data_IF_933242794475
#
_entry.id   IF_933242794475
#
_cell.length_a   1.000
_cell.length_b   1.000
_cell.length_c   1.000
_cell.angle_alpha   90.00
_cell.angle_beta   90.00
_cell.angle_gamma   90.00
#
_symmetry.space_group_name_H-M   'P 1'
#
loop_
_entity.id
_entity.type
_entity.pdbx_description
1 polymer ?
#
# COMPACT_ATOMS: atom_id res chain seq x y z
N UNK A 1 -33.54 46.04 -34.59
CA UNK A 1 -33.37 47.10 -33.62
C UNK A 1 -33.53 46.67 -31.97
N UNK A 2 -33.22 47.38 -30.68
CA UNK A 2 -33.49 47.97 -29.78
C UNK A 2 -35.24 47.35 -29.18
N UNK A 3 -35.20 46.89 -27.54
CA UNK A 3 -34.42 48.05 -26.64
C UNK A 3 -34.23 47.21 -25.46
N UNK A 4 -33.00 47.53 -24.70
CA UNK A 4 -32.73 47.18 -22.95
C UNK A 4 -34.11 47.60 -21.79
N UNK A 5 -34.14 47.14 -21.14
CA UNK A 5 -34.59 48.23 -19.53
C UNK A 5 -35.80 47.78 -19.15
N UNK A 6 -35.86 48.18 -17.54
CA UNK A 6 -35.19 49.17 -17.06
C UNK A 6 -34.35 48.60 -15.90
N UNK A 7 -33.28 49.76 -15.13
CA UNK A 7 -32.74 48.99 -14.07
C UNK A 7 -32.90 50.32 -12.75
N UNK A 8 -32.53 50.68 -11.80
CA UNK A 8 -32.15 51.14 -10.55
C UNK A 8 -30.89 50.66 -9.62
N UNK A 9 -30.12 51.59 -9.54
CA UNK A 9 -30.10 53.21 -8.96
C UNK A 9 -30.49 53.31 -7.35
N UNK A 10 -29.93 54.20 -6.84
CA UNK A 10 -28.28 54.67 -6.49
C UNK A 10 -28.69 54.71 -4.52
N UNK A 11 -27.17 55.32 -4.06
CA UNK A 11 -25.76 55.44 -4.39
C UNK A 11 -24.75 55.33 -2.92
N UNK A 12 -23.35 55.75 -3.45
CA UNK A 12 -22.65 55.60 -1.72
C UNK A 12 -22.04 56.60 -0.79
N UNK A 13 -21.58 56.10 0.23
CA UNK A 13 -20.23 56.93 0.49
C UNK A 13 -19.98 56.55 1.92
N UNK A 14 -18.95 56.10 2.93
CA UNK A 14 -18.16 56.91 3.66
C UNK A 14 -18.24 56.64 5.50
N UNK A 15 -17.08 57.26 6.87
CA UNK A 15 -15.77 57.22 6.15
C UNK A 15 -15.50 56.32 7.50
N UNK A 16 -13.76 56.62 7.52
CA UNK A 16 -13.07 55.53 8.67
C UNK A 16 -13.24 56.22 9.83
N UNK A 17 -12.32 55.75 10.93
CA UNK A 17 -11.14 56.84 11.81
C UNK A 17 -10.17 55.30 11.57
N UNK A 18 -8.75 56.17 12.40
CA UNK A 18 -7.75 55.18 12.42
C UNK A 18 -7.24 56.33 13.56
N UNK A 19 -5.90 55.15 14.23
CA UNK A 19 -5.05 55.62 15.32
C UNK A 19 -3.71 54.87 14.54
N UNK A 20 -2.52 55.48 14.32
CA UNK A 20 -1.68 56.04 14.73
C UNK A 20 -1.16 55.78 16.13
N UNK A 21 0.56 55.75 16.52
CA UNK A 21 1.46 55.77 15.63
C UNK A 21 2.54 55.02 16.42
N UNK A 22 3.95 54.69 15.94
CA UNK A 22 5.26 54.68 16.60
C UNK A 22 5.95 53.81 17.09
N UNK A 23 7.60 53.27 17.38
CA UNK A 23 8.56 53.55 16.11
C UNK A 23 9.50 52.81 16.84
N UNK A 24 10.21 52.69 15.91
CA UNK A 24 12.08 52.30 16.45
C UNK A 24 12.13 50.82 15.89
N UNK A 25 12.74 50.48 14.58
CA UNK A 25 14.02 50.80 14.21
C UNK A 25 14.98 49.84 15.20
N UNK A 26 15.92 49.48 14.12
CA UNK A 26 17.77 48.77 13.83
C UNK A 26 18.12 48.01 14.92
N UNK A 27 18.25 46.38 13.97
CA UNK A 27 19.92 46.07 13.93
C UNK A 27 20.15 44.92 15.16
N UNK A 28 21.11 44.20 13.82
CA UNK A 28 22.43 43.62 14.46
C UNK A 28 22.09 42.43 15.54
N UNK A 29 22.54 41.17 14.74
CA UNK A 29 23.51 39.85 15.26
C UNK A 29 24.63 40.52 15.96
N UNK A 30 25.01 40.01 17.05
CA UNK A 30 26.19 39.32 16.70
C UNK A 30 25.94 38.29 17.98
N UNK A 31 27.24 36.61 17.76
CA UNK A 31 27.19 35.75 18.44
C UNK A 31 27.81 35.83 19.72
N UNK A 32 27.48 34.90 20.69
CA UNK A 32 28.53 34.55 21.86
C UNK A 32 27.79 33.28 22.28
N UNK A 33 28.86 31.98 22.25
CA UNK A 33 28.62 30.73 23.36
C UNK A 33 29.61 31.51 24.66
N UNK A 34 29.21 30.54 25.91
CA UNK A 34 29.79 30.01 26.86
C UNK A 34 28.92 29.28 27.82
N UNK A 35 30.02 28.23 28.01
CA UNK A 35 30.25 27.58 29.26
C UNK A 35 28.82 27.25 30.08
N UNK A 36 28.35 25.98 30.26
CA UNK A 36 28.30 25.47 31.99
C UNK A 36 28.05 26.07 33.22
N UNK A 37 27.17 25.69 33.94
CA UNK A 37 26.50 25.29 35.14
C UNK A 37 26.25 24.41 35.59
N UNK A 38 26.99 23.31 36.37
CA UNK A 38 26.11 22.06 36.71
C UNK A 38 25.20 22.43 38.19
N UNK A 39 24.03 21.99 38.74
CA UNK A 39 23.88 22.10 39.73
C UNK A 39 22.72 20.64 39.83
N UNK A 40 23.03 19.86 40.91
CA UNK A 40 23.11 18.40 41.01
C UNK A 40 21.63 18.45 42.20
N UNK A 41 20.69 17.74 41.77
CA UNK A 41 19.26 17.34 41.91
C UNK A 41 18.78 16.10 42.03
N UNK A 42 19.17 15.12 42.45
CA UNK A 42 18.67 13.57 42.34
C UNK A 42 17.09 13.30 42.30
N UNK A 43 16.58 12.86 42.14
CA UNK A 43 15.32 12.45 41.97
C UNK A 43 15.42 11.03 41.04
N UNK A 44 14.31 9.40 41.34
CA UNK A 44 14.34 8.66 41.09
C UNK A 44 14.04 7.69 39.64
N UNK A 45 14.25 6.67 39.17
CA UNK A 45 14.88 6.16 37.71
C UNK A 45 13.15 6.49 37.03
N UNK A 46 13.47 7.30 36.61
CA UNK A 46 12.27 7.46 34.60
C UNK A 46 13.01 6.16 33.71
N UNK A 47 12.36 5.70 33.55
CA UNK A 47 12.61 4.28 32.46
C UNK A 47 12.58 4.93 31.70
N UNK A 48 14.11 5.12 30.71
CA UNK A 48 14.17 6.02 29.51
C UNK A 48 13.75 4.08 28.91
N UNK A 49 12.12 4.67 27.81
CA UNK A 49 12.70 3.54 26.61
C UNK A 49 13.61 4.37 25.50
N UNK A 50 14.86 3.24 25.90
CA UNK A 50 15.88 3.31 24.67
C UNK A 50 15.18 2.96 23.09
N UNK A 51 15.24 4.05 22.26
CA UNK A 51 14.66 4.16 20.89
C UNK A 51 15.74 3.43 20.19
N UNK A 52 17.01 2.35 20.60
CA UNK A 52 17.59 2.08 19.61
C UNK A 52 17.21 0.88 19.35
N UNK A 53 16.48 0.65 18.47
CA UNK A 53 16.73 -0.89 17.61
C UNK A 53 16.75 -0.72 16.31
N UNK A 54 15.78 0.03 15.20
CA UNK A 54 15.73 0.13 14.00
C UNK A 54 17.39 0.17 13.23
N UNK A 55 17.99 0.93 13.33
CA UNK A 55 19.49 0.49 12.62
C UNK A 55 20.32 -0.66 13.14
N UNK A 56 20.08 -0.79 14.64
CA UNK A 56 20.40 -2.23 14.97
C UNK A 56 19.91 -3.73 14.41
N UNK A 57 18.27 -4.19 14.17
CA UNK A 57 17.34 -4.79 14.00
C UNK A 57 18.15 -5.21 12.04
N UNK A 58 18.59 -3.65 11.49
CA UNK A 58 18.95 -3.70 10.03
C UNK A 58 20.44 -4.43 10.23
N UNK A 59 21.15 -3.79 11.34
CA UNK A 59 23.06 -4.30 10.93
C UNK A 59 23.50 -5.36 12.30
N UNK A 60 22.61 -5.58 12.85
CA UNK A 60 23.10 -6.84 14.19
C UNK A 60 23.32 -8.15 13.67
N UNK A 61 22.41 -8.58 12.21
CA UNK A 61 22.54 -9.79 11.19
C UNK A 61 24.26 -9.80 10.94
N UNK A 62 24.83 -9.14 11.12
CA UNK A 62 26.10 -9.09 10.69
C UNK A 62 27.56 -9.73 11.63
N UNK A 63 27.21 -9.46 12.94
CA UNK A 63 27.94 -10.25 13.95
C UNK A 63 27.91 -11.88 14.44
N UNK A 64 26.63 -12.43 14.10
CA UNK A 64 26.67 -14.07 14.68
C UNK A 64 25.83 -14.96 13.46
N UNK A 65 26.72 -15.76 13.03
CA UNK A 65 26.79 -16.55 12.27
C UNK A 65 25.82 -16.54 10.74
N UNK A 66 26.99 -16.82 9.97
CA UNK A 66 26.56 -16.83 8.46
C UNK A 66 25.67 -16.44 7.95
N UNK A 67 25.84 -15.18 7.54
CA UNK A 67 25.40 -14.21 6.26
C UNK A 67 23.63 -14.92 5.81
N UNK A 68 23.10 -14.03 6.90
CA UNK A 68 21.53 -14.14 6.93
C UNK A 68 21.00 -12.80 6.26
N UNK A 69 20.75 -12.06 4.99
CA UNK A 69 20.80 -10.90 4.68
C UNK A 69 18.99 -10.54 5.30
N UNK A 70 18.39 -9.59 5.92
CA UNK A 70 17.54 -8.87 5.94
C UNK A 70 16.51 -8.50 4.52
N UNK A 71 17.20 -8.14 3.83
CA UNK A 71 16.30 -8.18 2.59
C UNK A 71 16.12 -9.48 2.03
N UNK A 72 16.86 -10.01 1.38
CA UNK A 72 16.69 -11.21 1.15
C UNK A 72 15.58 -12.14 1.65
N UNK A 73 15.45 -12.30 2.74
CA UNK A 73 14.72 -12.48 4.40
C UNK A 73 13.02 -11.84 3.97
N UNK A 74 12.81 -11.12 3.57
CA UNK A 74 11.68 -10.04 3.52
C UNK A 74 10.93 -10.44 1.53
N UNK A 75 12.00 -9.95 0.69
CA UNK A 75 12.39 -9.95 -0.32
C UNK A 75 11.82 -11.81 -1.32
N UNK A 76 12.24 -12.41 -0.64
CA UNK A 76 12.01 -14.01 -1.18
C UNK A 76 10.70 -14.23 -0.37
N UNK A 77 10.05 -13.73 0.61
CA UNK A 77 9.23 -14.10 1.11
C UNK A 77 7.49 -13.54 1.57
N UNK A 78 7.77 -11.90 0.78
CA UNK A 78 6.66 -11.27 -0.05
C UNK A 78 6.25 -12.57 -1.06
N UNK A 79 4.53 -12.38 -0.40
CA UNK A 79 3.95 -13.85 -1.47
C UNK A 79 4.05 -13.60 -3.60
N UNK A 80 4.71 -14.51 -3.98
CA UNK A 80 5.19 -14.31 -5.17
C UNK A 80 3.60 -14.55 -5.92
N UNK A 81 2.64 -14.58 -5.49
CA UNK A 81 1.57 -14.95 -5.89
C UNK A 81 1.29 -12.96 -6.65
N UNK A 82 0.97 -13.40 -7.95
CA UNK A 82 0.34 -12.12 -8.86
C UNK A 82 -0.40 -11.33 -7.75
N UNK A 83 -1.16 -11.47 -7.16
CA UNK A 83 -2.35 -10.79 -6.74
C UNK A 83 -1.70 -9.97 -5.50
N UNK A 84 -1.02 -10.29 -4.65
CA UNK A 84 -0.15 -9.53 -3.98
C UNK A 84 0.45 -8.58 -4.07
N UNK A 85 1.48 -8.41 -5.19
CA UNK A 85 2.17 -6.78 -5.63
C UNK A 85 1.32 -6.47 -6.49
N UNK A 86 0.19 -6.20 -6.92
CA UNK A 86 -0.75 -5.27 -7.51
C UNK A 86 -1.52 -4.49 -6.41
N UNK A 87 -1.50 -5.48 -5.10
CA UNK A 87 -2.22 -4.81 -4.03
C UNK A 87 -1.19 -4.11 -2.75
N UNK A 88 -0.65 -4.26 -2.93
CA UNK A 88 0.61 -3.89 -2.11
C UNK A 88 0.95 -2.61 -3.13
N UNK A 89 1.32 -1.93 -4.38
CA UNK A 89 1.41 -1.27 -4.66
C UNK A 89 0.08 -0.17 -4.51
N UNK A 90 -1.40 -0.47 -4.70
CA UNK A 90 -2.07 -0.10 -4.30
C UNK A 90 -1.93 0.67 -3.12
N UNK A 91 -1.69 -0.58 -1.98
CA UNK A 91 -1.55 -0.20 -0.42
C UNK A 91 -0.78 0.98 -0.61
N UNK A 92 0.54 1.12 -1.19
CA UNK A 92 1.20 2.21 -1.13
C UNK A 92 1.08 3.34 -1.04
N UNK A 93 -0.05 3.56 -2.54
CA UNK A 93 -0.01 4.44 -2.86
C UNK A 93 -1.88 5.11 -2.15
N UNK A 94 -2.22 4.42 -1.76
CA UNK A 94 -3.33 5.22 -0.96
C UNK A 94 -3.28 5.64 0.42
N UNK A 95 -2.08 4.68 0.94
CA UNK A 95 -1.35 5.46 1.97
C UNK A 95 -1.03 7.03 1.80
N UNK A 96 -0.30 7.05 1.06
CA UNK A 96 0.76 8.25 0.82
C UNK A 96 -0.08 9.22 -0.20
N UNK A 97 -1.22 8.82 -0.90
CA UNK A 97 -1.92 9.80 -1.14
C UNK A 97 -2.84 10.51 -0.66
N UNK A 98 -3.11 10.31 0.57
CA UNK A 98 -3.88 11.26 1.46
C UNK A 98 -2.75 12.35 2.27
N UNK A 99 -2.17 12.65 1.47
CA UNK A 99 -1.36 13.95 1.98
C UNK A 99 -1.45 15.40 1.56
N UNK A 100 -1.60 16.14 1.77
CA UNK A 100 -1.90 17.37 2.10
C UNK A 100 -0.56 18.61 2.22
N UNK A 101 -0.08 19.14 1.52
CA UNK A 101 0.86 20.08 1.34
C UNK A 101 0.89 21.48 2.17
N UNK A 102 -0.57 21.65 2.07
CA UNK A 102 -1.09 22.70 3.01
C UNK A 102 -1.11 22.84 4.79
N UNK A 103 -1.10 21.59 5.14
CA UNK A 103 -0.84 21.28 6.37
C UNK A 103 0.21 20.75 6.78
N UNK A 104 0.59 21.76 7.73
CA UNK A 104 2.13 21.10 8.45
C UNK A 104 2.47 20.22 9.42
N UNK A 105 0.99 20.29 10.05
CA UNK A 105 1.06 19.48 11.09
C UNK A 105 1.05 17.44 10.81
N UNK A 106 1.93 16.87 11.32
CA UNK A 106 1.90 15.50 11.38
C UNK A 106 0.77 15.20 12.98
N UNK A 107 0.33 14.01 12.81
CA UNK A 107 0.21 13.51 11.31
C UNK A 107 -1.49 13.77 10.68
N UNK A 108 -1.67 15.15 11.16
CA UNK A 108 -2.80 15.56 10.50
C UNK A 108 -3.14 15.92 8.85
N UNK A 109 -1.84 16.15 8.27
CA UNK A 109 -1.21 16.17 6.93
C UNK A 109 -1.03 14.72 6.01
N UNK A 110 -2.00 13.75 6.85
CA UNK A 110 -1.67 12.61 5.93
C UNK A 110 -0.69 12.44 5.90
N UNK A 111 -0.56 11.37 4.46
CA UNK A 111 0.73 10.53 4.04
C UNK A 111 1.33 9.50 4.37
N UNK A 112 2.05 9.37 4.08
CA UNK A 112 2.88 7.96 3.97
C UNK A 112 3.76 7.31 5.80
N UNK A 113 2.53 7.61 6.15
CA UNK A 113 2.45 7.06 8.04
C UNK A 113 1.93 6.33 8.74
N UNK A 114 1.65 4.71 7.55
CA UNK A 114 0.94 3.89 8.00
C UNK A 114 -0.62 3.88 8.46
N UNK A 115 -1.29 4.89 8.38
CA UNK A 115 -2.54 5.55 9.27
C UNK A 115 -3.87 4.26 8.46
N UNK A 116 -3.40 3.58 7.26
CA UNK A 116 -4.05 2.88 6.47
C UNK A 116 -4.66 1.37 6.87
N UNK A 117 -3.57 1.24 7.77
CA UNK A 117 -4.24 -0.42 8.73
C UNK A 117 -5.53 -0.17 9.52
N UNK A 118 -6.01 1.09 9.87
CA UNK A 118 -7.12 1.24 10.36
C UNK A 118 -8.40 0.98 9.79
N UNK A 119 -9.34 0.25 10.57
CA UNK A 119 -10.20 -0.36 9.93
C UNK A 119 -11.35 1.39 9.67
N UNK A 120 -10.90 2.65 10.52
CA UNK A 120 -11.91 4.11 9.87
C UNK A 120 -11.24 4.08 8.61
N UNK A 121 -10.14 4.33 7.74
CA UNK A 121 -9.99 4.40 6.81
C UNK A 121 -9.68 3.19 5.59
N UNK A 122 -9.55 2.40 5.98
CA UNK A 122 -10.10 0.72 5.06
C UNK A 122 -11.34 1.43 4.69
N UNK A 123 -12.34 1.58 5.36
CA UNK A 123 -13.85 1.39 5.40
C UNK A 123 -13.87 2.34 4.07
N UNK A 124 -13.69 3.89 4.17
CA UNK A 124 -13.55 4.61 2.84
C UNK A 124 -13.60 3.81 1.74
N UNK A 125 -14.77 4.52 1.17
CA UNK A 125 -14.98 4.04 -1.01
C UNK A 125 -14.01 3.91 -1.80
N UNK A 126 -12.84 4.96 -1.63
CA UNK A 126 -11.45 4.72 -1.96
C UNK A 126 -10.46 3.61 -1.81
N UNK A 127 -10.89 2.46 -0.49
CA UNK A 127 -10.07 2.24 0.04
C UNK A 127 -10.66 0.84 -0.57
N UNK A 128 -11.64 0.01 -0.57
CA UNK A 128 -12.46 -0.53 -1.45
C UNK A 128 -11.74 -2.20 -1.44
N UNK A 129 -11.28 -3.11 -0.53
CA UNK A 129 -10.67 -3.91 -0.89
C UNK A 129 -9.19 -4.33 -0.30
N UNK A 130 -9.05 -3.46 0.17
CA UNK A 130 -7.55 -3.21 0.51
C UNK A 130 -7.01 -3.89 2.03
N UNK A 131 -8.09 -4.08 2.50
CA UNK A 131 -8.44 -5.13 3.83
C UNK A 131 -7.70 -6.36 3.37
N UNK A 132 -7.21 -6.81 2.24
CA UNK A 132 -6.79 -7.83 1.56
C UNK A 132 -5.07 -7.91 1.55
N UNK A 133 -4.77 -6.61 1.49
CA UNK A 133 -3.34 -6.16 1.10
C UNK A 133 -3.13 -6.41 2.67
N UNK A 134 -3.52 -5.57 3.43
CA UNK A 134 -2.87 -5.96 5.21
C UNK A 134 -3.17 -6.81 5.39
N UNK A 135 -4.29 -8.00 4.92
CA UNK A 135 -3.56 -9.35 5.48
C UNK A 135 -2.84 -10.23 5.19
N UNK A 136 -2.04 -9.72 3.86
CA UNK A 136 -0.91 -10.44 2.86
C UNK A 136 0.49 -10.11 3.98
N UNK A 137 0.05 -8.67 4.02
CA UNK A 137 1.72 -7.71 5.01
C UNK A 137 1.56 -8.39 6.80
N UNK A 138 0.56 -8.59 7.06
CA UNK A 138 0.47 -8.83 8.51
C UNK A 138 0.77 -9.71 9.15
N UNK A 139 1.23 -11.38 8.38
CA UNK A 139 2.51 -12.36 9.06
C UNK A 139 4.18 -11.65 8.58
N UNK A 140 4.24 -10.58 8.01
CA UNK A 140 5.45 -9.85 7.74
C UNK A 140 5.51 -9.01 8.91
N UNK A 141 4.90 -8.42 9.06
CA UNK A 141 4.46 -7.38 10.31
C UNK A 141 4.83 -7.63 11.92
N UNK A 142 4.07 -9.19 11.46
CA UNK A 142 4.13 -9.78 13.13
C UNK A 142 5.60 -10.76 13.53
N UNK A 143 6.77 -10.97 12.40
CA UNK A 143 7.69 -11.72 12.47
C UNK A 143 8.35 -10.45 12.69
N UNK A 144 8.24 -8.96 12.24
CA UNK A 144 8.91 -8.00 12.13
C UNK A 144 8.83 -6.84 13.38
N UNK A 145 8.40 -7.12 14.33
CA UNK A 145 7.68 -5.98 15.16
C UNK A 145 8.04 -5.00 14.57
N UNK A 146 9.41 -4.46 14.65
CA UNK A 146 10.54 -3.34 14.86
C UNK A 146 10.33 -2.48 13.26
N UNK A 147 9.43 -3.27 12.32
CA UNK A 147 9.35 -2.31 11.32
C UNK A 147 7.75 -1.73 10.95
N UNK A 148 8.38 -0.37 11.14
CA UNK A 148 6.52 0.14 10.86
C UNK A 148 5.69 -0.37 9.90
N UNK A 149 4.26 0.11 10.02
CA UNK A 149 3.99 -0.17 9.16
C UNK A 149 3.66 0.84 7.95
N UNK A 150 3.79 2.10 7.99
CA UNK A 150 4.23 2.97 7.16
C UNK A 150 5.59 2.71 5.96
N UNK A 151 6.64 1.57 6.76
CA UNK A 151 8.15 1.47 5.68
C UNK A 151 7.38 0.05 5.33
N UNK A 152 6.50 -0.59 5.95
CA UNK A 152 6.04 -1.61 5.31
C UNK A 152 5.40 -1.51 4.38
N UNK A 153 4.36 -0.66 3.86
CA UNK A 153 3.97 -0.82 2.84
C UNK A 153 4.15 -0.24 1.56
N UNK A 154 4.93 0.99 2.02
CA UNK A 154 5.99 1.69 0.62
C UNK A 154 6.83 0.53 0.58
N UNK A 155 7.60 -0.53 1.69
CA UNK A 155 8.60 -1.55 0.80
C UNK A 155 8.11 -2.44 0.03
N UNK A 156 6.83 -3.11 0.47
CA UNK A 156 6.13 -3.95 -0.38
C UNK A 156 5.49 -3.44 -1.71
N UNK A 157 5.16 -2.19 -2.03
CA UNK A 157 4.90 -1.04 -2.63
C UNK A 157 6.14 -1.18 -4.00
N UNK A 158 7.35 -0.87 -3.59
CA UNK A 158 8.54 -0.71 -4.36
C UNK A 158 8.74 -1.96 -4.67
N UNK A 159 9.20 -3.06 -4.20
CA UNK A 159 9.39 -4.61 -4.38
C UNK A 159 8.36 -4.73 -5.02
N UNK A 160 7.39 -4.58 -5.17
CA UNK A 160 6.28 -5.17 -6.40
C UNK A 160 6.45 -4.81 -7.46
N UNK A 161 6.88 -3.64 -7.73
CA UNK A 161 7.50 -3.27 -8.94
C UNK A 161 8.52 -3.63 -9.83
N UNK A 162 9.36 -3.71 -8.51
CA UNK A 162 11.00 -4.19 -9.22
C UNK A 162 10.65 -5.73 -9.48
N UNK A 163 10.11 -7.00 -8.66
CA UNK A 163 9.13 -8.10 -8.74
C UNK A 163 8.47 -8.55 -9.94
N UNK A 164 8.27 -7.24 -10.96
CA UNK A 164 7.34 -7.26 -11.81
C UNK A 164 8.01 -7.10 -13.00
N UNK A 165 9.41 -6.14 -13.26
CA UNK A 165 10.44 -5.91 -14.22
C UNK A 165 10.75 -4.10 -14.36
N UNK A 166 9.61 -3.98 -13.43
CA UNK A 166 9.74 -2.26 -13.12
C UNK A 166 11.14 -1.35 -13.12
N UNK A 167 11.54 -0.38 -12.73
CA UNK A 167 12.47 0.29 -12.62
C UNK A 167 12.65 -0.18 -10.58
N UNK A 168 14.19 -0.40 -10.62
CA UNK A 168 14.54 0.18 -9.17
C UNK A 168 14.10 1.59 -8.20
N UNK A 169 13.67 1.01 -7.34
CA UNK A 169 12.71 2.89 -6.50
C UNK A 169 14.17 3.16 -5.33
N UNK A 170 14.21 4.15 -5.58
CA UNK A 170 15.67 5.18 -4.90
C UNK A 170 14.80 5.33 -3.39
N UNK A 171 14.34 4.17 -3.10
CA UNK A 171 14.02 4.12 -1.66
C UNK A 171 14.60 4.52 -0.24
N UNK A 172 13.92 5.44 0.73
CA UNK A 172 14.40 5.35 1.91
C UNK A 172 13.49 5.51 2.93
N UNK A 173 13.97 4.75 4.23
CA UNK A 173 13.22 4.35 5.61
C UNK A 173 13.15 5.15 6.87
N UNK A 174 12.68 4.33 7.88
CA UNK A 174 12.60 5.21 9.29
C UNK A 174 11.49 5.73 9.04
N UNK A 175 10.43 5.56 8.77
CA UNK A 175 8.75 6.14 8.97
C UNK A 175 8.47 5.71 10.31
N UNK A 176 7.82 6.72 10.79
CA UNK A 176 7.25 7.01 12.28
C UNK A 176 5.46 6.47 11.69
N UNK A 177 5.39 5.45 12.32
CA UNK A 177 3.72 5.25 12.43
C UNK A 177 2.94 5.82 13.09
N UNK A 178 1.24 6.59 12.70
CA UNK A 178 0.35 7.12 13.83
C UNK A 178 0.67 6.18 14.80
N UNK A 179 0.13 6.60 16.09
CA UNK A 179 -0.39 5.65 17.20
C UNK A 179 -1.72 4.85 17.15
N UNK A 180 -2.61 5.99 16.77
CA UNK A 180 -4.13 5.59 17.03
C UNK A 180 -5.15 5.66 15.42
N UNK A 181 -6.54 5.23 15.36
CA UNK A 181 -7.01 5.55 14.40
C UNK A 181 -7.79 6.91 14.05
N UNK A 182 -7.37 7.68 15.56
CA UNK A 182 -8.20 8.87 15.74
C UNK A 182 -7.22 10.30 15.08
N UNK A 183 -6.12 9.90 14.57
CA UNK A 183 -5.31 10.08 13.59
C UNK A 183 -5.27 9.81 11.93
N UNK A 184 -5.76 8.77 11.85
CA UNK A 184 -6.61 9.04 10.27
C UNK A 184 -6.58 10.21 10.03
N UNK A 185 -6.45 10.47 8.14
CA UNK A 185 -7.30 11.48 7.35
C UNK A 185 -8.37 11.39 6.92
N UNK A 186 -9.48 12.20 7.06
CA UNK A 186 -11.08 12.28 6.29
C UNK A 186 -10.53 11.76 5.41
N UNK A 187 -12.22 11.10 4.77
CA UNK A 187 -11.98 11.08 3.57
C UNK A 187 -12.53 11.78 2.53
N UNK A 188 -12.28 11.64 1.20
CA UNK A 188 -12.05 12.40 0.08
C UNK A 188 -10.35 12.99 -0.20
N UNK A 189 -9.36 12.56 0.40
CA UNK A 189 -8.31 13.18 -0.38
C UNK A 189 -7.60 12.56 -1.31
N UNK A 190 -8.16 10.91 -1.78
CA UNK A 190 -8.02 9.87 -2.63
C UNK A 190 -8.54 10.30 -4.15
N UNK A 191 -7.99 9.84 -5.12
CA UNK A 191 -8.84 10.38 -6.56
C UNK A 191 -10.15 9.53 -6.87
N UNK A 192 -11.27 9.92 -7.15
CA UNK A 192 -12.25 9.35 -7.96
C UNK A 192 -11.74 9.24 -9.42
N UNK A 193 -12.26 8.11 -10.33
CA UNK A 193 -11.68 7.71 -11.27
C UNK A 193 -13.03 8.20 -12.43
N UNK A 194 -14.01 8.67 -11.88
CA UNK A 194 -15.17 8.96 -13.09
C UNK A 194 -15.45 10.20 -12.50
N UNK A 195 -14.67 11.72 -12.08
CA UNK A 195 -15.43 13.09 -11.93
C UNK A 195 -15.78 13.92 -13.09
N UNK A 196 -16.58 14.58 -12.78
CA UNK A 196 -17.20 15.73 -13.91
C UNK A 196 -15.93 15.95 -14.36
N UNK A 197 -15.34 16.67 -14.67
CA UNK A 197 -14.04 17.14 -15.23
C UNK A 197 -12.38 16.26 -14.64
N UNK A 198 -11.81 15.52 -15.33
CA UNK A 198 -11.22 14.08 -15.01
C UNK A 198 -9.63 14.94 -15.02
N UNK A 199 -9.28 15.88 -15.75
CA UNK A 199 -8.33 16.88 -15.82
C UNK A 199 -7.65 17.55 -14.97
N UNK A 200 -9.14 18.21 -14.30
CA UNK A 200 -8.55 18.92 -13.53
C UNK A 200 -8.76 18.73 -12.08
N UNK A 201 -9.73 17.32 -11.92
CA UNK A 201 -9.60 16.73 -10.42
C UNK A 201 -8.51 16.17 -10.31
N UNK A 202 -7.95 15.46 -11.44
CA UNK A 202 -6.84 14.91 -11.00
C UNK A 202 -5.52 16.08 -10.57
N UNK A 203 -5.75 17.09 -11.34
CA UNK A 203 -4.72 18.59 -10.75
C UNK A 203 -4.92 19.00 -9.16
N UNK A 204 -6.36 19.08 -8.99
CA UNK A 204 -6.89 19.10 -7.57
C UNK A 204 -6.07 18.26 -6.53
N UNK A 205 -6.35 17.14 -6.79
CA UNK A 205 -5.84 15.71 -5.79
C UNK A 205 -4.42 15.93 -5.88
N UNK A 206 -3.40 16.22 -7.15
CA UNK A 206 -2.29 15.99 -7.06
C UNK A 206 -1.26 17.30 -6.63
N UNK A 207 -2.15 18.48 -6.80
CA UNK A 207 -1.52 19.30 -6.46
C UNK A 207 -1.18 19.80 -5.03
N UNK A 208 -2.42 19.60 -4.35
CA UNK A 208 -2.40 19.41 -3.08
C UNK A 208 -1.45 18.41 -2.35
N UNK A 209 -1.11 17.46 -3.25
CA UNK A 209 0.18 16.64 -2.75
C UNK A 209 1.35 17.46 -2.79
N UNK A 210 1.89 17.95 -3.74
CA UNK A 210 2.70 19.02 -4.58
C UNK A 210 3.34 17.91 -5.56
N UNK A 211 2.61 17.17 -6.09
CA UNK A 211 2.83 16.53 -7.72
C UNK A 211 2.83 17.29 -8.77
N UNK A 212 3.33 17.07 -9.70
CA UNK A 212 3.35 18.05 -10.85
C UNK A 212 2.59 17.19 -11.78
N UNK A 213 2.22 17.51 -13.33
CA UNK A 213 1.35 16.91 -14.67
C UNK A 213 2.41 15.91 -15.07
N UNK A 214 3.72 16.15 -15.17
CA UNK A 214 4.66 14.81 -15.54
C UNK A 214 4.36 13.55 -14.47
N UNK A 215 4.62 13.88 -13.33
CA UNK A 215 4.37 13.31 -11.64
C UNK A 215 2.61 12.16 -11.97
N UNK A 216 2.00 13.34 -12.22
CA UNK A 216 0.81 12.48 -12.68
C UNK A 216 0.57 11.46 -13.50
N UNK A 217 0.87 11.95 -14.51
CA UNK A 217 0.89 11.09 -15.91
C UNK A 217 2.04 9.79 -15.68
N UNK A 218 3.41 9.90 -14.99
CA UNK A 218 4.12 8.87 -14.85
C UNK A 218 3.38 7.99 -13.77
N UNK A 219 2.72 8.42 -12.60
CA UNK A 219 2.43 7.82 -11.57
C UNK A 219 1.21 6.86 -11.98
N UNK A 220 0.13 7.38 -12.59
CA UNK A 220 -0.89 6.66 -13.30
C UNK A 220 -0.05 5.52 -14.47
N UNK A 221 1.00 5.54 -14.85
CA UNK A 221 1.30 4.20 -15.34
C UNK A 221 1.58 2.66 -14.48
N UNK A 222 1.40 3.48 -13.03
CA UNK A 222 0.87 2.34 -12.47
C UNK A 222 -0.44 1.16 -12.35
N UNK A 223 -0.86 1.52 -13.25
CA UNK A 223 -1.99 1.06 -13.89
C UNK A 223 -2.41 -0.02 -14.68
N UNK A 224 -0.79 -0.11 -15.29
CA UNK A 224 0.11 -1.51 -16.34
C UNK A 224 0.02 -2.67 -15.21
N UNK A 225 0.11 -2.30 -14.24
CA UNK A 225 -0.21 -3.57 -12.98
C UNK A 225 -1.48 -3.59 -12.10
N UNK A 226 -2.54 -3.60 -13.27
CA UNK A 226 -3.70 -3.35 -12.36
C UNK A 226 -5.06 -4.49 -13.17
N UNK A 227 -5.79 -4.59 -11.92
CA UNK A 227 -7.14 -4.48 -12.40
C UNK A 227 -8.43 -4.28 -11.66
N UNK A 228 -9.18 -3.22 -12.40
CA UNK A 228 -10.60 -3.07 -11.17
C UNK A 228 -11.45 -4.14 -11.64
N UNK A 229 -12.36 -4.22 -10.78
CA UNK A 229 -13.28 -4.87 -9.52
C UNK A 229 -14.33 -4.22 -9.55
N UNK A 230 -15.50 -4.61 -10.24
CA UNK A 230 -17.51 -3.92 -9.66
C UNK A 230 -17.64 -4.04 -8.83
N UNK A 231 -17.18 -5.24 -8.21
CA UNK A 231 -17.57 -5.58 -6.62
C UNK A 231 -16.59 -5.01 -5.88
N UNK A 232 -15.55 -4.03 -6.12
CA UNK A 232 -14.74 -3.38 -5.47
C UNK A 232 -14.97 -1.61 -5.67
N UNK A 233 -14.79 -0.71 -6.84
CA UNK A 233 -14.43 0.02 -7.29
C UNK A 233 -15.79 0.57 -8.36
N UNK A 234 -16.84 -0.15 -8.71
CA UNK A 234 -18.35 -0.01 -9.43
C UNK A 234 -17.13 -0.17 -10.49
N UNK A 235 -15.70 -0.22 -11.07
CA UNK A 235 -15.23 0.13 -12.12
C UNK A 235 -14.69 -1.74 -12.82
N UNK A 236 -14.77 -1.81 -13.87
CA UNK A 236 -14.51 -2.55 -15.13
C UNK A 236 -15.77 -4.39 -14.90
N UNK A 237 -15.45 -4.77 -16.17
CA UNK A 237 -16.04 -5.43 -16.63
C UNK A 237 -15.90 -6.93 -15.66
N UNK A 238 -16.80 -7.72 -14.97
CA UNK A 238 -16.27 -8.60 -13.64
C UNK A 238 -15.53 -9.93 -14.22
N UNK A 239 -15.20 -10.22 -15.41
CA UNK A 239 -14.17 -10.81 -15.67
C UNK A 239 -14.15 -10.69 -17.77
N UNK A 240 -12.70 -11.15 -18.14
CA UNK A 240 -12.04 -10.75 -19.47
C UNK A 240 -11.27 -11.90 -19.58
N UNK A 241 -10.78 -12.22 -21.04
CA UNK A 241 -9.83 -12.66 -21.39
C UNK A 241 -8.44 -12.88 -20.93
N UNK A 242 -8.10 -12.18 -20.71
CA UNK A 242 -6.87 -11.81 -19.80
C UNK A 242 -6.95 -12.38 -18.23
N UNK A 243 -8.25 -12.07 -17.70
CA UNK A 243 -8.34 -12.25 -16.32
C UNK A 243 -9.33 -13.72 -15.62
N UNK A 244 -9.90 -14.16 -16.50
CA UNK A 244 -10.49 -15.48 -16.19
C UNK A 244 -9.92 -16.64 -15.87
N UNK A 245 -8.65 -16.87 -16.18
CA UNK A 245 -7.85 -17.74 -15.92
C UNK A 245 -6.67 -17.73 -15.51
N UNK A 246 -6.10 -16.00 -14.83
CA UNK A 246 -4.86 -15.50 -14.36
C UNK A 246 -4.60 -15.98 -12.86
N UNK A 247 -3.26 -16.23 -12.56
CA UNK A 247 -2.77 -16.46 -11.78
C UNK A 247 -3.06 -15.99 -10.31
N UNK A 248 -3.55 -16.18 -9.43
CA UNK A 248 -4.21 -15.56 -8.19
C UNK A 248 -5.73 -16.10 -8.07
N UNK A 249 -6.48 -14.71 -7.79
CA UNK A 249 -7.99 -14.95 -7.46
C UNK A 249 -8.50 -14.30 -8.91
N UNK A 250 -9.21 -14.91 -10.32
CA UNK A 250 -9.90 -15.03 -10.97
C UNK A 250 -10.81 -13.87 -11.59
N UNK A 251 -11.38 -12.97 -12.82
CA UNK A 251 -12.12 -12.12 -12.63
C UNK A 251 -11.83 -10.76 -12.60
N UNK A 252 -12.11 -9.61 -12.77
CA UNK A 252 -11.99 -8.11 -12.89
C UNK A 252 -11.69 -7.72 -14.61
N UNK A 253 -11.11 -6.42 -15.02
CA UNK A 253 -10.55 -6.54 -15.59
C UNK A 253 -9.09 -5.44 -15.95
N UNK A 254 -8.53 -5.61 -16.83
CA UNK A 254 -7.26 -5.05 -16.52
C UNK A 254 -7.24 -4.18 -17.70
N UNK A 255 -6.15 -2.85 -17.60
CA UNK A 255 -6.01 -1.89 -18.33
C UNK A 255 -4.88 -2.09 -19.09
N UNK A 256 -4.13 -3.81 -19.29
CA UNK A 256 -3.07 -4.27 -20.07
C UNK A 256 -2.83 -6.00 -19.94
N UNK A 257 -3.33 -6.05 -21.12
CA UNK A 257 -2.72 -7.73 -21.74
C UNK A 257 -2.06 -8.94 -20.82
N UNK A 258 -0.94 -8.08 -20.03
CA UNK A 258 0.24 -8.81 -19.93
C UNK A 258 0.79 -8.20 -17.66
N UNK A 259 -0.64 -7.84 -17.66
CA UNK A 259 -1.04 -6.56 -15.98
C UNK A 259 -0.21 -7.71 -14.98
N UNK A 260 0.95 -8.89 -15.35
CA UNK A 260 1.85 -8.75 -14.23
C UNK A 260 3.34 -7.99 -14.13
N UNK A 261 3.44 -7.35 -15.63
CA UNK A 261 4.83 -6.85 -15.93
C UNK A 261 4.53 -5.41 -15.55
N UNK A 262 5.38 -4.95 -15.31
CA UNK A 262 6.02 -3.68 -15.23
C UNK A 262 6.43 -3.02 -16.66
N UNK A 263 5.65 -2.42 -17.78
CA UNK A 263 6.00 -1.80 -19.08
C UNK A 263 4.87 -0.42 -19.09
N UNK A 264 5.53 -0.59 -20.64
CA UNK A 264 4.67 1.16 -21.10
C UNK A 264 3.79 0.81 -21.85
N UNK A 265 2.95 -0.49 -21.61
CA UNK A 265 2.12 -1.05 -21.94
C UNK A 265 0.82 -0.18 -22.17
N UNK A 266 0.53 -0.23 -20.69
CA UNK A 266 -0.48 0.85 -19.97
C UNK A 266 -0.78 2.13 -20.90
N UNK A 267 0.18 3.17 -21.34
CA UNK A 267 0.34 4.20 -22.41
C UNK A 267 -0.53 3.76 -23.64
N UNK A 268 0.53 2.77 -24.22
CA UNK A 268 -0.05 2.03 -25.51
C UNK A 268 -1.49 1.82 -25.63
N UNK A 269 -2.11 0.77 -24.74
CA UNK A 269 -3.75 0.32 -24.64
C UNK A 269 -4.50 1.28 -24.14
N UNK A 270 -4.13 2.34 -23.50
CA UNK A 270 -4.98 3.68 -23.95
C UNK A 270 -4.87 4.60 -25.07
N UNK A 271 -3.89 4.40 -25.99
CA UNK A 271 -4.22 5.35 -26.59
C UNK A 271 -4.29 5.01 -27.85
N UNK A 272 -4.37 3.70 -28.19
CA UNK A 272 -4.95 2.61 -29.15
C UNK A 272 -6.35 2.51 -28.88
N UNK A 273 -6.62 2.09 -27.65
CA UNK A 273 -8.47 1.92 -27.17
C UNK A 273 -8.66 0.79 -28.32
N UNK A 274 -8.12 -0.45 -28.98
CA UNK A 274 -8.29 -1.36 -29.94
C UNK A 274 -9.32 -2.43 -29.58
N UNK A 275 -8.27 -3.02 -27.87
CA UNK A 275 -9.32 -3.96 -27.31
C UNK A 275 -10.18 -3.76 -26.09
N UNK A 276 -11.59 -3.59 -25.98
CA UNK A 276 -12.71 -3.88 -25.40
C UNK A 276 -12.56 -4.47 -24.33
N UNK A 277 -11.45 -5.47 -24.25
CA UNK A 277 -11.77 -6.33 -22.76
C UNK A 277 -10.30 -5.32 -21.75
N UNK A 278 -10.00 -4.60 -22.57
CA UNK A 278 -8.97 -3.37 -21.61
C UNK A 278 -9.79 -2.07 -21.23
N UNK A 279 -9.65 -1.95 -19.58
CA UNK A 279 -9.86 -0.98 -18.86
C UNK A 279 -9.07 0.04 -19.82
N UNK A 280 -10.21 1.34 -20.17
CA UNK A 280 -9.61 2.80 -19.97
C UNK A 280 -10.74 3.49 -18.92
N UNK A 281 -10.10 4.04 -17.96
CA UNK A 281 -11.31 4.95 -16.76
C UNK A 281 -11.18 6.78 -17.65
N UNK A 282 -12.32 7.05 -17.18
CA UNK A 282 -12.32 8.73 -17.35
C UNK A 282 -10.79 9.36 -17.51
N UNK A 283 -10.31 9.22 -16.03
CA UNK A 283 -9.00 9.82 -15.56
C UNK A 283 -7.75 9.02 -15.99
N UNK A 284 -8.15 7.54 -16.91
CA UNK A 284 -6.94 7.32 -18.13
C UNK A 284 -6.86 8.10 -19.31
N UNK A 285 -8.30 8.31 -19.69
CA UNK A 285 -8.58 8.23 -21.05
C UNK A 285 -8.26 10.04 -20.81
N UNK A 286 -8.78 10.91 -19.90
CA UNK A 286 -7.72 12.67 -20.16
C UNK A 286 -6.38 12.57 -20.45
N UNK A 287 -5.15 11.52 -19.74
CA UNK A 287 -4.10 11.83 -20.06
C UNK A 287 -3.52 11.85 -21.20
N UNK A 288 -4.17 11.68 -22.74
CA UNK A 288 -4.16 12.17 -24.05
C UNK A 288 -4.77 12.45 -24.30
N UNK A 289 -5.79 13.21 -23.34
CA UNK A 289 -6.72 14.38 -24.25
C UNK A 289 -6.75 15.90 -23.52
N UNK A 290 -5.84 16.31 -22.11
CA UNK A 290 -5.47 17.47 -21.53
C UNK A 290 -4.12 17.38 -22.74
N UNK A 291 -3.73 18.73 -22.64
CA UNK A 291 -2.67 19.79 -23.61
C UNK A 291 -1.59 19.02 -22.71
N UNK A 292 -1.57 18.88 -21.62
CA UNK A 292 -0.28 19.49 -20.91
C UNK A 292 -0.03 17.77 -20.63
N UNK A 293 -0.74 17.01 -20.31
CA UNK A 293 -0.66 15.44 -20.05
C UNK A 293 -0.40 14.25 -20.98
N UNK A 294 -0.77 14.70 -21.66
CA UNK A 294 -0.82 14.52 -23.45
C UNK A 294 0.68 14.31 -24.23
N UNK A 295 1.90 15.30 -23.48
CA UNK A 295 3.14 15.53 -23.71
C UNK A 295 4.02 14.17 -23.45
N UNK A 296 3.55 14.23 -21.87
CA UNK A 296 4.12 13.08 -20.89
C UNK A 296 3.56 11.38 -21.20
N UNK A 297 2.18 11.32 -21.73
CA UNK A 297 1.54 10.76 -21.78
C UNK A 297 2.13 10.12 -23.50
N UNK A 298 2.27 10.61 -24.12
CA UNK A 298 2.78 10.18 -25.87
C UNK A 298 4.34 9.87 -25.66
N UNK A 299 5.08 10.60 -25.17
CA UNK A 299 6.28 10.19 -24.42
C UNK A 299 6.42 9.18 -23.82
N UNK A 300 5.91 8.20 -23.11
CA UNK A 300 5.86 7.16 -22.04
C UNK A 300 5.52 5.66 -23.35
N UNK A 301 4.67 6.41 -24.11
CA UNK A 301 4.33 5.31 -25.13
C UNK A 301 5.21 4.99 -26.03
N UNK A 302 6.38 5.96 -26.83
CA UNK A 302 7.34 5.49 -27.25
C UNK A 302 8.83 5.11 -26.12
N UNK A 303 8.74 5.28 -25.34
CA UNK A 303 10.17 5.72 -24.46
C UNK A 303 9.72 5.05 -23.17
N UNK A 304 10.19 3.58 -22.78
CA UNK A 304 10.08 2.86 -21.86
C UNK A 304 11.18 3.19 -20.54
N UNK A 305 12.29 3.82 -21.27
CA UNK A 305 13.23 4.28 -20.17
C UNK A 305 13.28 5.27 -19.75
N UNK A 306 12.83 6.37 -20.11
CA UNK A 306 12.27 7.48 -19.66
C UNK A 306 10.70 7.49 -18.74
N UNK A 307 10.20 6.52 -19.24
CA UNK A 307 8.67 6.24 -18.69
C UNK A 307 9.52 5.41 -16.71
N UNK A 308 10.31 4.87 -17.01
CA UNK A 308 11.07 4.11 -15.94
C UNK A 308 12.12 4.80 -14.96
N UNK A 309 12.58 5.66 -15.65
CA UNK A 309 13.18 7.03 -15.21
C UNK A 309 12.16 8.23 -14.02
N UNK A 310 11.26 8.68 -14.98
CA UNK A 310 10.21 9.42 -14.48
C UNK A 310 9.20 8.48 -13.15
N UNK A 311 9.29 7.76 -13.78
CA UNK A 311 8.15 6.87 -12.46
C UNK A 311 9.18 6.32 -11.15
N UNK A 312 10.17 5.90 -11.44
CA UNK A 312 11.08 5.92 -9.96
C UNK A 312 11.40 7.01 -9.26
N UNK A 313 11.28 8.20 -9.95
CA UNK A 313 11.69 9.31 -9.21
C UNK A 313 10.10 10.07 -8.66
N UNK A 314 9.22 9.70 -9.28
CA UNK A 314 7.94 10.04 -8.93
C UNK A 314 7.02 9.31 -7.84
N UNK A 315 7.40 7.70 -7.54
CA UNK A 315 7.33 6.96 -6.83
C UNK A 315 8.15 7.25 -5.31
N UNK A 316 9.34 7.64 -5.43
CA UNK A 316 10.09 7.62 -4.57
C UNK A 316 10.03 9.01 -4.05
N UNK A 317 9.30 9.77 -4.82
CA UNK A 317 8.71 11.30 -3.94
C UNK A 317 7.16 10.89 -3.01
N UNK A 318 6.78 10.32 -3.96
CA UNK A 318 5.34 10.06 -3.14
C UNK A 318 5.17 9.61 -2.16
N UNK A 319 6.52 8.07 -1.98
CA UNK A 319 6.66 7.48 -0.83
C UNK A 319 7.14 7.99 0.41
N UNK A 320 7.50 9.12 0.55
CA UNK A 320 7.83 10.53 1.23
C UNK A 320 6.78 11.26 1.99
N UNK A 321 6.03 11.95 1.08
CA UNK A 321 5.07 12.20 1.23
C UNK A 321 4.19 12.56 2.74
N UNK A 322 4.14 13.51 3.28
CA UNK A 322 3.73 13.23 4.51
C UNK A 322 4.33 12.77 5.58
N UNK A 323 5.27 11.94 5.58
CA UNK A 323 6.16 10.74 6.05
C UNK A 323 6.72 11.58 7.08
N UNK A 324 7.02 11.35 8.30
CA UNK A 324 7.69 11.98 9.96
C UNK A 324 9.12 10.68 9.76
N UNK A 325 10.36 10.90 9.47
CA UNK A 325 11.49 9.65 9.27
C UNK A 325 12.02 10.16 11.02
N UNK A 326 12.49 8.84 11.83
CA UNK A 326 13.62 8.77 12.54
C UNK A 326 15.00 7.75 12.15
N UNK A 327 15.82 8.10 12.43
CA UNK A 327 16.21 9.54 11.72
C UNK A 327 15.67 10.77 11.08
N UNK A 328 15.90 12.02 11.51
CA UNK A 328 14.70 12.87 10.39
C UNK A 328 15.26 12.82 8.79
N UNK A 329 16.52 12.91 8.67
CA UNK A 329 17.19 12.05 7.25
C UNK A 329 16.24 11.01 6.44
N UNK A 330 16.31 10.15 7.30
CA UNK A 330 15.28 8.97 6.83
C UNK A 330 16.70 7.70 7.23
N UNK A 331 16.80 6.51 6.47
CA UNK A 331 17.33 5.05 6.66
C UNK A 331 17.50 4.39 5.15
N UNK A 332 18.51 5.15 4.22
CA UNK A 332 18.78 4.70 2.86
C UNK A 332 19.62 3.24 3.43
N UNK A 333 18.96 2.77 2.31
CA UNK A 333 19.76 0.92 2.42
C UNK A 333 20.32 0.77 0.70
N UNK A 334 21.39 0.82 1.27
CA UNK A 334 22.11 -0.21 -0.07
C UNK A 334 22.19 -1.42 -0.46
N UNK A 335 22.45 -1.50 -1.28
CA UNK A 335 22.44 -2.64 -1.81
C UNK A 335 23.76 -3.55 -3.04
N UNK A 336 24.14 -4.45 -2.82
CA UNK A 336 26.04 -4.97 -3.50
C UNK A 336 24.78 -6.18 -4.23
N UNK A 337 24.64 -6.09 -5.95
CA UNK A 337 23.68 -7.22 -6.27
C UNK A 337 24.90 -8.03 -6.75
N UNK A 338 26.30 -8.46 -5.96
CA UNK A 338 27.20 -9.11 -6.22
C UNK A 338 27.08 -10.71 -5.27
N UNK A 339 26.23 -10.11 -4.06
CA UNK A 339 26.69 -11.35 -3.32
C UNK A 339 25.11 -12.30 -3.04
N UNK A 340 23.90 -12.02 -3.56
CA UNK A 340 22.83 -12.92 -3.42
C UNK A 340 22.61 -14.08 -4.24
N UNK A 341 23.69 -15.14 -3.68
CA UNK A 341 23.05 -16.20 -4.16
C UNK A 341 21.89 -16.97 -3.54
N UNK A 342 20.96 -16.89 -4.48
CA UNK A 342 19.30 -17.56 -4.35
C UNK A 342 19.68 -18.30 -3.38
N UNK A 343 19.51 -18.80 -2.21
CA UNK A 343 18.58 -19.79 -1.30
C UNK A 343 17.35 -20.80 -1.81
N UNK A 344 17.71 -21.77 -2.20
CA UNK A 344 16.67 -22.44 -2.91
C UNK A 344 15.29 -22.54 -2.09
N UNK A 345 14.36 -22.64 -2.49
CA UNK A 345 12.97 -22.34 -1.68
C UNK A 345 12.58 -23.81 -0.85
N UNK A 346 12.90 -24.05 0.21
CA UNK A 346 12.76 -25.21 1.21
C UNK A 346 11.41 -24.73 1.35
N UNK A 347 10.66 -24.86 0.82
CA UNK A 347 9.03 -24.93 1.28
C UNK A 347 8.44 -25.37 2.67
N UNK A 348 7.84 -24.31 3.26
CA UNK A 348 7.97 -24.79 4.95
C UNK A 348 6.86 -26.21 4.63
N UNK A 349 7.33 -27.14 4.80
CA UNK A 349 6.95 -28.20 5.21
C UNK A 349 5.47 -28.25 6.10
N UNK A 350 4.58 -27.59 5.35
CA UNK A 350 3.09 -28.15 5.85
C UNK A 350 3.31 -30.16 6.11
N UNK A 351 2.75 -30.14 7.35
CA UNK A 351 3.32 -31.17 8.13
C UNK A 351 2.74 -32.92 7.13
N UNK A 352 2.98 -33.00 5.80
CA UNK A 352 2.50 -34.22 5.26
C UNK A 352 3.95 -34.49 4.74
N UNK A 353 4.14 -35.75 5.94
CA UNK A 353 5.71 -36.23 6.06
C UNK A 353 6.44 -34.94 6.83
N UNK A 354 7.26 -35.27 7.91
CA UNK A 354 7.91 -36.62 8.28
C UNK A 354 7.38 -37.26 9.24
N UNK A 355 6.34 -37.00 9.90
CA UNK A 355 5.95 -38.18 11.00
C UNK A 355 4.18 -38.44 10.15
N UNK A 356 4.74 -39.45 9.71
CA UNK A 356 3.63 -40.78 9.46
C UNK A 356 3.43 -41.77 11.03
N UNK A 357 2.97 -40.85 12.06
CA UNK A 357 2.22 -41.64 13.05
C UNK A 357 1.33 -42.80 12.17
N UNK A 358 1.58 -43.74 11.12
CA UNK A 358 0.31 -44.51 10.78
C UNK A 358 -0.36 -44.72 12.04
N UNK A 359 -1.55 -44.73 11.82
CA UNK A 359 -2.94 -45.08 12.24
C UNK A 359 -2.56 -46.80 12.86
N UNK A 360 -2.28 -46.88 14.03
CA UNK A 360 -2.19 -48.35 14.89
C UNK A 360 -3.26 -49.16 14.41
N UNK A 361 -2.75 -50.52 13.68
CA UNK A 361 -3.98 -51.15 13.38
C UNK A 361 -5.28 -51.61 14.10
N UNK A 362 -5.44 -51.47 15.38
CA UNK A 362 -6.43 -51.71 16.17
C UNK A 362 -7.13 -50.45 15.90
N UNK A 363 -7.15 -49.06 15.72
CA UNK A 363 -7.71 -48.13 15.34
C UNK A 363 -7.95 -48.00 13.56
N UNK A 364 -7.22 -48.41 12.68
CA UNK A 364 -7.31 -48.77 11.07
C UNK A 364 -8.63 -49.79 11.20
N UNK A 365 -8.82 -51.08 12.13
CA UNK A 365 -9.89 -51.80 12.53
C UNK A 365 -10.82 -51.32 13.11
N UNK A 366 -11.25 -50.07 13.85
CA UNK A 366 -12.73 -49.39 14.92
C UNK A 366 -12.77 -48.71 13.90
N UNK A 367 -11.89 -48.06 12.65
CA UNK A 367 -12.45 -46.65 11.93
C UNK A 367 -12.89 -47.24 10.71
N UNK A 368 -12.78 -48.55 10.46
CA UNK A 368 -13.12 -49.85 9.35
C UNK A 368 -14.84 -49.82 9.54
N UNK A 369 -14.39 -50.90 11.26
CA UNK A 369 -15.61 -51.20 11.80
C UNK A 369 -17.05 -49.89 12.00
N UNK A 370 -16.76 -48.94 12.33
CA UNK A 370 -17.13 -47.68 12.33
C UNK A 370 -17.99 -47.47 10.88
N UNK A 371 -17.25 -47.37 9.68
CA UNK A 371 -17.26 -47.24 8.43
C UNK A 371 -18.78 -47.94 7.76
N UNK A 372 -17.99 -49.61 7.80
CA UNK A 372 -19.26 -50.68 8.00
C UNK A 372 -20.54 -50.78 8.45
N UNK A 373 -20.10 -50.15 9.88
CA UNK A 373 -21.47 -50.04 10.57
C UNK A 373 -22.58 -49.14 10.30
N UNK A 374 -21.85 -48.00 9.39
CA UNK A 374 -22.55 -47.29 8.48
C UNK A 374 -23.50 -46.84 7.46
N UNK A 375 -23.01 -48.48 6.80
CA UNK A 375 -23.49 -49.21 5.72
C UNK A 375 -22.45 -48.60 4.45
N UNK A 376 -21.03 -48.05 4.68
CA UNK A 376 -20.13 -47.99 4.05
C UNK A 376 -19.35 -49.33 3.42
N UNK A 377 -19.01 -49.34 2.11
CA UNK A 377 -18.36 -50.65 2.11
C UNK A 377 -17.26 -49.34 0.62
N UNK A 378 -16.02 -50.61 0.13
CA UNK A 378 -15.44 -50.26 -0.84
C UNK A 378 -16.10 -49.83 -2.13
N UNK A 379 -16.98 -50.95 -2.61
CA UNK A 379 -18.07 -50.33 -3.95
C UNK A 379 -19.18 -49.79 -3.47
N UNK A 380 -19.07 -49.13 -2.20
CA UNK A 380 -20.57 -48.84 -1.72
C UNK A 380 -20.27 -47.36 -0.78
N UNK A 381 -19.28 -46.01 -1.68
CA UNK A 381 -19.14 -45.13 -0.70
C UNK A 381 -20.47 -44.86 -0.23
N UNK A 382 -20.25 -43.89 1.00
CA UNK A 382 -21.29 -43.04 2.07
C UNK A 382 -21.77 -42.06 1.36
N UNK A 383 -23.14 -41.51 1.03
CA UNK A 383 -23.50 -40.36 0.57
C UNK A 383 -23.01 -38.70 0.80
N UNK A 384 -22.73 -37.81 0.64
CA UNK A 384 -21.84 -37.03 0.70
C UNK A 384 -22.36 -36.36 2.15
N UNK A 385 -23.75 -36.48 3.09
CA UNK A 385 -23.56 -35.06 3.44
C UNK A 385 -23.20 -36.14 5.30
N UNK A 386 -22.72 -37.50 5.27
CA UNK A 386 -21.90 -37.81 6.53
C UNK A 386 -20.43 -36.68 6.82
N UNK A 387 -20.05 -36.35 5.74
CA UNK A 387 -18.70 -35.58 5.98
C UNK A 387 -19.17 -34.18 6.94
N UNK A 388 -20.14 -33.60 6.64
CA UNK A 388 -20.79 -32.22 7.24
C UNK A 388 -21.06 -32.94 9.17
N UNK A 389 -21.79 -34.13 8.82
CA UNK A 389 -22.45 -34.10 10.28
C UNK A 389 -21.19 -35.08 11.37
N UNK A 390 -19.75 -34.88 10.53
CA UNK A 390 -18.96 -35.96 11.16
C UNK A 390 -18.09 -34.45 11.66
N UNK A 391 -17.85 -33.36 10.80
CA UNK A 391 -17.10 -32.26 11.10
C UNK A 391 -18.36 -31.28 12.30
N UNK A 392 -19.60 -31.04 12.04
CA UNK A 392 -20.31 -30.99 13.21
C UNK A 392 -20.32 -31.56 14.69
N UNK A 393 -20.00 -33.02 14.53
CA UNK A 393 -20.16 -33.87 15.97
C UNK A 393 -18.33 -33.93 16.51
N UNK A 394 -17.27 -33.04 15.52
CA UNK A 394 -16.12 -32.86 16.08
C UNK A 394 -16.01 -31.56 16.70
N UNK A 395 -16.54 -30.61 15.88
CA UNK A 395 -16.94 -29.17 16.79
C UNK A 395 -17.39 -29.45 18.30
N UNK A 396 -18.91 -29.90 17.97
CA UNK A 396 -19.64 -29.97 19.36
C UNK A 396 -18.70 -31.06 20.34
N UNK A 397 -18.05 -31.92 20.01
CA UNK A 397 -17.52 -32.73 20.81
C UNK A 397 -16.11 -31.90 21.72
N UNK A 398 -15.44 -30.90 20.98
CA UNK A 398 -14.33 -30.12 21.00
C UNK A 398 -15.02 -29.26 22.25
N UNK A 399 -15.86 -28.26 21.37
CA UNK A 399 -16.85 -27.52 22.64
C UNK A 399 -16.97 -27.87 24.28
N UNK A 400 -17.47 -29.35 23.87
CA UNK A 400 -17.62 -29.97 24.86
C UNK A 400 -16.13 -30.28 26.13
N UNK A 401 -15.28 -30.59 25.47
CA UNK A 401 -14.11 -30.62 26.05
C UNK A 401 -13.60 -29.05 26.54
N UNK A 402 -13.61 -28.10 25.98
CA UNK A 402 -13.03 -26.77 26.59
C UNK A 402 -14.23 -26.76 27.72
N UNK A 403 -15.38 -26.84 28.02
CA UNK A 403 -16.03 -27.03 28.85
C UNK A 403 -15.76 -27.45 30.58
N UNK A 404 -14.77 -28.40 30.40
CA UNK A 404 -14.68 -29.63 31.19
C UNK A 404 -13.36 -29.28 31.89
N UNK A 405 -12.62 -28.99 31.16
CA UNK A 405 -11.11 -28.41 31.51
C UNK A 405 -10.82 -26.68 32.08
N UNK A 406 -11.93 -26.57 32.68
CA UNK A 406 -12.07 -25.23 33.37
C UNK A 406 -12.28 -25.45 35.15
#
# INVERSE_FOLDING_TARGET
MKSLGPALWREPNQPIPIPILSLGLSDSSPSRSISTIFISGERGPATAFDTRPVAETLNTSRSSSRGNDGRGCLLGRTPKSSSARKTSVRLGWHDAGTYDKNVVEWPKCGGANGSLRFEIELSHAANAGLVNALKLIQPVKDKYSSITYADLFQLASATAIEEAGGPQIPMKYGRVDVSGPEQCPDEGRLPDAGPSSPADHLRDVFYRMGLDDKEIVALSGAHTLGRARPERSGWGKPETKYTKDGPGAPGGQSWTGQWLKFDNSYFKDIMERKDEDLLVLPTDAVLLEDPSFKIYATKYTMDQDAFFKDYAEAHAKLSNLGAKFDPPEGISIEYDSKTVAAEPFVAAKYSYGERKKELSDAMKQKIRAEYEALGGSPDTPLKSNYFLNIMILIAGLAFLTSLVMN
#
